data_IF_725115578894
#
_entry.id   IF_725115578894
#
_cell.length_a   1.000
_cell.length_b   1.000
_cell.length_c   1.000
_cell.angle_alpha   90.00
_cell.angle_beta   90.00
_cell.angle_gamma   90.00
#
_symmetry.space_group_name_H-M   'P 1'
#
loop_
_entity.id
_entity.type
_entity.pdbx_description
1 polymer ?
#
# COMPACT_ATOMS: atom_id res chain seq x y z
N UNK A 1 -65.87 -20.81 -25.50
CA UNK A 1 -65.63 -21.34 -24.22
C UNK A 1 -64.51 -20.90 -23.65
N UNK A 2 -64.48 -20.61 -22.08
CA UNK A 2 -63.30 -20.08 -21.37
C UNK A 2 -62.09 -20.97 -21.03
N UNK A 3 -61.11 -20.77 -21.17
CA UNK A 3 -59.59 -20.38 -20.69
C UNK A 3 -58.73 -20.21 -21.22
N UNK A 4 -57.29 -19.69 -20.26
CA UNK A 4 -57.39 -19.06 -19.12
C UNK A 4 -56.05 -18.47 -19.33
N UNK A 5 -56.15 -17.66 -18.43
CA UNK A 5 -54.48 -16.56 -18.27
C UNK A 5 -53.38 -16.97 -17.88
N UNK A 6 -52.40 -16.61 -18.46
CA UNK A 6 -50.88 -16.37 -17.66
C UNK A 6 -50.19 -14.89 -18.29
N UNK A 7 -49.87 -13.44 -17.19
CA UNK A 7 -49.44 -13.01 -17.60
C UNK A 7 -47.85 -13.12 -17.36
N UNK A 8 -47.11 -12.92 -18.14
CA UNK A 8 -45.65 -12.96 -17.97
C UNK A 8 -45.11 -11.38 -17.87
N UNK A 9 -44.58 -11.21 -16.67
CA UNK A 9 -44.31 -9.97 -16.50
C UNK A 9 -42.63 -10.13 -16.97
N UNK A 10 -42.39 -9.23 -18.04
CA UNK A 10 -40.90 -8.69 -18.37
C UNK A 10 -40.92 -7.69 -17.44
N UNK A 11 -39.65 -7.95 -16.04
CA UNK A 11 -38.62 -6.84 -15.78
C UNK A 11 -38.28 -6.01 -16.47
N UNK A 12 -38.37 -4.90 -15.81
CA UNK A 12 -37.33 -3.64 -16.98
C UNK A 12 -36.20 -3.71 -16.36
N UNK A 13 -35.00 -4.35 -17.26
CA UNK A 13 -33.96 -3.38 -16.90
C UNK A 13 -33.60 -1.92 -17.05
N UNK A 14 -33.47 -1.27 -16.21
CA UNK A 14 -33.67 -0.34 -15.41
C UNK A 14 -32.04 0.56 -16.43
N UNK A 15 -31.86 0.82 -17.25
CA UNK A 15 -30.53 1.65 -18.03
C UNK A 15 -30.00 2.32 -16.95
N UNK A 16 -29.66 2.58 -16.61
CA UNK A 16 -28.56 3.48 -15.28
C UNK A 16 -27.09 3.95 -16.15
N UNK A 17 -28.05 4.73 -17.50
CA UNK A 17 -26.91 5.12 -17.86
C UNK A 17 -25.84 6.75 -17.21
N UNK A 18 -25.02 5.78 -16.95
CA UNK A 18 -23.67 6.70 -15.76
C UNK A 18 -22.98 7.66 -17.14
N UNK A 19 -23.65 8.66 -16.91
CA UNK A 19 -23.20 10.03 -17.74
C UNK A 19 -22.39 10.73 -16.49
N UNK A 20 -21.11 10.42 -16.43
CA UNK A 20 -20.26 10.94 -15.99
C UNK A 20 -19.31 11.54 -16.83
N UNK A 21 -19.19 13.43 -16.61
CA UNK A 21 -18.67 14.35 -17.52
C UNK A 21 -17.00 14.17 -16.88
N UNK A 22 -16.94 13.52 -18.59
CA UNK A 22 -14.77 13.04 -18.55
C UNK A 22 -14.12 14.43 -18.79
N UNK A 23 -13.84 14.79 -17.29
CA UNK A 23 -12.59 15.80 -17.76
C UNK A 23 -11.72 14.38 -18.21
N UNK A 24 -10.84 14.63 -19.02
CA UNK A 24 -9.94 13.86 -19.80
C UNK A 24 -8.64 13.05 -18.92
N UNK A 25 -8.71 13.33 -17.84
CA UNK A 25 -6.94 13.26 -16.83
C UNK A 25 -7.06 11.89 -15.83
N UNK A 26 -6.97 11.06 -16.02
CA UNK A 26 -6.76 9.92 -15.12
C UNK A 26 -5.70 10.41 -13.98
N UNK A 27 -6.15 10.76 -13.14
CA UNK A 27 -4.77 11.27 -12.08
C UNK A 27 -4.12 10.16 -11.32
N UNK A 28 -3.11 9.65 -11.21
CA UNK A 28 -2.47 8.87 -10.54
C UNK A 28 -2.68 9.39 -9.02
N UNK A 29 -3.40 8.16 -8.18
CA UNK A 29 -3.25 8.99 -6.73
C UNK A 29 -1.90 8.55 -6.03
N UNK A 30 -1.45 9.29 -5.26
CA UNK A 30 -0.07 9.10 -4.70
C UNK A 30 -0.25 9.13 -3.04
N UNK A 31 0.37 7.99 -2.47
CA UNK A 31 0.11 8.01 -1.22
C UNK A 31 1.70 8.02 -0.45
N UNK A 32 1.60 8.03 0.36
CA UNK A 32 3.36 8.48 1.38
C UNK A 32 2.51 8.35 2.66
N UNK A 33 3.34 7.16 3.51
CA UNK A 33 3.34 6.98 4.54
C UNK A 33 4.89 5.82 5.18
N UNK A 34 4.67 5.13 6.21
CA UNK A 34 5.79 4.87 6.79
C UNK A 34 5.38 3.34 7.55
N UNK A 35 6.41 2.53 7.69
CA UNK A 35 6.38 1.47 7.66
C UNK A 35 5.99 0.92 9.68
N UNK A 36 4.68 1.79 9.79
CA UNK A 36 4.40 2.05 10.91
C UNK A 36 4.08 3.28 11.35
N UNK A 37 3.38 3.59 12.21
CA UNK A 37 2.87 4.75 12.68
C UNK A 37 3.45 5.50 14.08
N UNK A 38 4.43 4.82 14.60
CA UNK A 38 4.83 5.17 16.31
C UNK A 38 5.35 6.86 16.31
N UNK A 39 4.77 7.85 16.99
CA UNK A 39 5.10 9.24 16.60
C UNK A 39 6.03 9.39 17.90
N UNK A 40 7.32 9.48 17.58
CA UNK A 40 8.36 9.81 18.83
C UNK A 40 8.37 11.09 19.30
N UNK A 41 8.67 11.53 20.49
CA UNK A 41 8.25 13.12 20.93
C UNK A 41 8.80 14.23 19.72
N UNK A 42 10.34 13.61 19.20
CA UNK A 42 10.52 14.84 18.66
C UNK A 42 9.90 15.23 17.31
N UNK A 43 8.79 14.39 16.53
CA UNK A 43 7.79 14.45 15.80
C UNK A 43 6.43 15.04 16.39
N UNK A 44 6.07 15.06 17.63
CA UNK A 44 4.70 15.10 18.20
C UNK A 44 4.04 16.34 17.64
N UNK A 45 4.69 17.35 17.50
CA UNK A 45 4.50 18.97 16.87
C UNK A 45 3.99 18.82 15.60
N UNK A 46 4.26 17.81 14.76
CA UNK A 46 3.85 17.63 13.41
C UNK A 46 2.43 16.61 13.64
N UNK A 47 2.34 16.16 14.88
CA UNK A 47 1.17 15.43 14.29
C UNK A 47 0.37 15.79 15.47
N UNK A 48 -0.46 17.02 15.85
CA UNK A 48 -0.96 17.72 16.48
C UNK A 48 -2.75 16.83 16.96
N UNK A 49 -3.01 16.97 18.13
CA UNK A 49 -4.34 16.80 18.23
C UNK A 49 -4.10 15.57 19.38
N UNK A 50 -5.04 15.05 20.16
CA UNK A 50 -5.17 13.66 21.12
C UNK A 50 -5.48 12.99 20.11
N UNK A 51 -5.21 11.55 21.00
CA UNK A 51 -5.98 10.38 20.93
C UNK A 51 -4.68 9.36 20.46
N UNK A 52 -4.85 8.14 19.84
CA UNK A 52 -3.82 7.31 19.68
C UNK A 52 -2.59 7.49 18.97
N UNK A 53 -1.62 7.41 18.33
CA UNK A 53 -0.82 7.56 17.53
C UNK A 53 -1.29 7.27 16.12
N UNK A 54 -2.26 6.35 16.11
CA UNK A 54 -2.52 5.80 14.50
C UNK A 54 -3.78 7.12 14.09
N UNK A 55 -4.13 7.42 14.93
CA UNK A 55 -5.74 8.32 15.05
C UNK A 55 -4.87 9.79 14.43
N UNK A 56 -3.92 10.15 15.35
CA UNK A 56 -2.72 11.29 15.02
C UNK A 56 -2.05 11.19 13.60
N UNK A 57 -1.59 10.01 13.25
CA UNK A 57 -0.95 10.00 12.53
C UNK A 57 -1.63 10.16 11.04
N UNK A 58 -3.03 9.28 10.98
CA UNK A 58 -3.89 9.41 10.07
C UNK A 58 -4.52 10.69 9.60
N UNK A 59 -4.57 11.94 10.33
CA UNK A 59 -4.69 13.35 10.52
C UNK A 59 -3.53 14.20 9.27
N UNK A 60 -2.01 13.43 9.17
CA UNK A 60 -1.39 13.70 8.17
C UNK A 60 -0.98 12.88 7.11
N UNK A 61 -1.00 11.86 7.22
CA UNK A 61 -0.59 10.81 6.12
C UNK A 61 -1.72 10.00 5.92
N UNK A 62 -2.33 9.51 4.60
CA UNK A 62 -3.48 9.36 3.98
C UNK A 62 -3.22 7.35 3.94
N UNK A 63 -1.40 7.22 3.99
CA UNK A 63 -1.45 5.89 4.47
C UNK A 63 -0.51 5.35 4.80
N UNK A 64 -0.46 3.89 5.58
CA UNK A 64 0.85 3.40 6.31
C UNK A 64 0.77 1.61 6.02
N UNK A 65 1.95 1.78 6.20
CA UNK A 65 2.31 -0.15 5.87
C UNK A 65 2.05 -0.46 7.81
N UNK A 66 1.22 -1.61 7.66
CA UNK A 66 1.36 -2.78 8.40
C UNK A 66 2.54 -3.75 8.55
N UNK A 67 3.86 -3.88 9.30
CA UNK A 67 4.93 -4.05 9.31
C UNK A 67 4.58 -5.02 10.35
N UNK A 68 4.13 -5.18 11.57
CA UNK A 68 4.12 -6.02 12.85
C UNK A 68 3.26 -7.34 12.43
N UNK A 69 2.26 -7.41 11.48
CA UNK A 69 1.93 -8.52 10.68
C UNK A 69 2.62 -9.11 10.59
N UNK A 70 4.23 -9.48 10.10
CA UNK A 70 5.38 -10.11 9.05
C UNK A 70 5.54 -10.90 10.64
N UNK A 71 5.68 -10.04 11.54
CA UNK A 71 6.62 -10.89 12.94
C UNK A 71 5.46 -11.80 14.38
N UNK A 72 4.20 -11.16 13.70
CA UNK A 72 3.06 -11.67 15.12
C UNK A 72 1.42 -11.57 14.50
N UNK A 73 0.73 -12.76 13.88
CA UNK A 73 -0.75 -12.76 13.62
C UNK A 73 -1.57 -11.63 14.74
N UNK A 74 -1.96 -10.92 14.14
CA UNK A 74 -2.68 -9.72 14.80
C UNK A 74 -5.16 -10.50 14.19
N UNK A 75 -5.51 -10.37 16.17
CA UNK A 75 -6.19 -10.44 15.61
C UNK A 75 -7.32 -10.00 14.65
N UNK A 76 -8.53 -10.66 14.05
CA UNK A 76 -9.27 -9.49 13.39
C UNK A 76 -10.00 -8.37 14.06
N UNK A 77 -10.23 -8.49 15.05
CA UNK A 77 -10.76 -7.09 16.00
C UNK A 77 -10.18 -6.03 15.92
N UNK A 78 -8.33 -6.66 16.07
CA UNK A 78 -7.64 -5.28 16.35
C UNK A 78 -7.76 -4.75 14.28
N UNK A 79 -7.37 -5.45 13.68
CA UNK A 79 -7.59 -5.04 12.35
C UNK A 79 -9.15 -3.77 12.24
N UNK A 80 -9.72 -4.70 12.50
CA UNK A 80 -11.45 -3.86 12.75
C UNK A 80 -11.35 -2.69 13.51
N UNK A 81 -10.77 -2.78 14.40
CA UNK A 81 -10.03 -1.20 15.45
C UNK A 81 -9.42 -0.28 14.72
N UNK A 82 -8.60 -0.92 13.69
CA UNK A 82 -7.52 0.04 13.47
C UNK A 82 -8.09 0.90 11.65
N UNK A 83 -8.89 0.25 11.09
CA UNK A 83 -10.03 0.50 10.16
C UNK A 83 -11.11 1.40 10.63
N UNK A 84 -11.88 1.69 11.65
CA UNK A 84 -12.40 2.45 12.64
C UNK A 84 -11.70 3.20 13.31
N UNK A 85 -10.26 3.71 13.40
CA UNK A 85 -9.83 5.08 14.02
C UNK A 85 -9.19 5.75 12.85
N UNK A 86 -9.27 5.41 11.62
CA UNK A 86 -8.81 6.40 10.55
C UNK A 86 -10.12 6.88 9.96
N UNK A 87 -9.75 8.28 8.98
CA UNK A 87 -10.56 8.40 7.81
C UNK A 87 -11.02 8.00 6.65
N UNK A 88 -11.89 7.54 5.74
CA UNK A 88 -11.91 6.61 4.82
C UNK A 88 -11.55 6.13 3.50
N UNK A 89 -10.95 7.74 3.50
CA UNK A 89 -9.86 7.58 2.16
C UNK A 89 -8.36 7.00 2.62
N UNK A 90 -7.90 7.05 4.02
CA UNK A 90 -7.19 6.32 4.67
C UNK A 90 -6.87 4.63 4.06
N UNK A 91 -5.96 4.30 3.81
CA UNK A 91 -5.36 3.43 3.27
C UNK A 91 -4.41 2.50 4.03
N UNK A 92 -4.23 1.08 4.03
CA UNK A 92 -3.33 0.95 5.34
C UNK A 92 -2.78 -0.60 4.21
N UNK A 93 -1.43 -0.42 3.82
CA UNK A 93 -1.19 -1.42 3.44
C UNK A 93 -0.26 -2.91 4.42
N UNK A 94 -0.74 -4.16 3.85
CA UNK A 94 0.10 -4.90 5.30
C UNK A 94 0.98 -5.95 4.92
N UNK A 95 1.74 -6.14 5.39
CA UNK A 95 3.02 -6.86 4.79
C UNK A 95 2.83 -8.28 5.43
N UNK A 96 2.44 -9.42 4.42
CA UNK A 96 2.09 -10.67 4.96
C UNK A 96 3.15 -11.48 5.99
N UNK A 97 2.59 -12.29 6.10
CA UNK A 97 3.27 -13.03 7.37
C UNK A 97 4.93 -13.95 6.90
N UNK A 98 5.73 -13.82 7.98
CA UNK A 98 6.91 -14.07 7.78
C UNK A 98 6.64 -15.32 7.52
N UNK A 99 6.18 -16.85 8.10
CA UNK A 99 6.00 -17.80 7.74
C UNK A 99 5.27 -17.98 6.38
N UNK A 100 4.98 -17.36 5.13
CA UNK A 100 4.74 -17.41 3.97
C UNK A 100 6.03 -17.34 2.99
N UNK A 101 6.40 -16.49 3.73
CA UNK A 101 7.82 -15.98 2.24
C UNK A 101 9.29 -16.57 3.30
N UNK A 102 9.44 -16.42 4.22
CA UNK A 102 10.70 -16.68 4.81
C UNK A 102 10.79 -18.33 5.45
N UNK A 103 10.26 -18.93 5.98
CA UNK A 103 10.08 -19.82 6.52
C UNK A 103 9.36 -21.63 5.79
N UNK A 104 8.11 -21.49 5.39
CA UNK A 104 7.40 -22.21 4.13
C UNK A 104 8.09 -21.87 2.89
N UNK A 105 8.88 -20.91 2.84
CA UNK A 105 9.25 -20.01 1.44
C UNK A 105 8.36 -20.09 0.09
N UNK A 106 6.77 -20.10 -0.01
CA UNK A 106 5.83 -20.09 -0.81
C UNK A 106 4.76 -21.54 -0.61
N UNK A 107 5.88 -22.99 0.27
CA UNK A 107 4.93 -24.51 -0.02
C UNK A 107 4.20 -24.14 0.86
N UNK A 108 2.76 -24.68 1.02
CA UNK A 108 1.68 -25.81 1.84
C UNK A 108 1.64 -24.55 2.69
N UNK A 109 1.13 -22.85 2.05
CA UNK A 109 0.87 -22.09 2.69
C UNK A 109 -0.49 -21.78 3.18
N UNK A 110 -1.50 -22.61 2.59
CA UNK A 110 -3.23 -22.55 2.32
C UNK A 110 -4.31 -22.24 3.99
N UNK A 111 -3.10 -22.87 4.58
CA UNK A 111 -3.87 -22.75 6.39
C UNK A 111 -3.55 -21.06 7.13
N UNK A 112 -2.48 -20.85 6.48
CA UNK A 112 -1.33 -19.50 6.86
C UNK A 112 -2.22 -18.67 6.14
N UNK A 113 -2.12 -18.77 4.93
CA UNK A 113 -2.71 -17.50 4.03
C UNK A 113 -4.06 -17.29 4.31
N UNK A 114 -5.08 -18.31 4.62
CA UNK A 114 -6.54 -18.40 4.86
C UNK A 114 -7.00 -17.58 6.31
N UNK A 115 -5.92 -18.09 7.12
CA UNK A 115 -5.72 -17.26 8.31
C UNK A 115 -5.37 -15.75 8.79
N UNK A 116 -4.55 -15.60 7.61
CA UNK A 116 -4.17 -14.05 7.59
C UNK A 116 -5.20 -12.91 7.12
N UNK A 117 -5.71 -14.46 5.94
CA UNK A 117 -6.73 -12.97 4.99
C UNK A 117 -8.24 -13.03 5.95
N UNK A 118 -8.64 -14.06 6.35
CA UNK A 118 -9.97 -14.20 7.28
C UNK A 118 -9.86 -12.86 8.73
N UNK A 119 -8.32 -12.60 8.94
CA UNK A 119 -8.08 -11.73 9.90
C UNK A 119 -7.97 -10.14 9.28
N UNK A 120 -7.36 -9.99 8.56
CA UNK A 120 -6.86 -8.81 7.66
C UNK A 120 -7.81 -8.11 6.70
N UNK A 121 -8.86 -8.76 5.93
CA UNK A 121 -10.08 -8.38 5.60
C UNK A 121 -10.85 -7.41 6.79
N UNK A 122 -10.85 -7.15 7.57
CA UNK A 122 -11.58 -6.48 8.84
C UNK A 122 -11.01 -5.39 8.92
N UNK A 123 -9.98 -4.84 8.03
CA UNK A 123 -9.16 -3.66 7.21
C UNK A 123 -10.52 -2.87 6.07
N UNK A 124 -11.25 -4.12 5.88
CA UNK A 124 -12.55 -3.93 4.64
C UNK A 124 -11.70 -2.76 3.47
N UNK A 125 -12.74 -1.89 2.72
CA UNK A 125 -12.45 -0.46 1.95
C UNK A 125 -10.99 0.20 2.50
N UNK A 126 -10.69 -0.10 3.72
CA UNK A 126 -9.08 0.93 4.13
C UNK A 126 -7.75 -0.68 3.91
N UNK A 127 -8.31 -2.04 3.37
CA UNK A 127 -7.42 -2.78 2.68
C UNK A 127 -6.47 -2.18 1.39
N UNK A 128 -5.79 -1.28 0.86
CA UNK A 128 -4.68 -1.32 0.33
C UNK A 128 -3.94 -2.10 -0.62
N UNK A 129 -3.22 -2.70 -0.06
CA UNK A 129 -2.05 -3.59 -0.64
C UNK A 129 -1.68 -5.07 0.14
N UNK A 130 -1.80 -5.43 -0.49
CA UNK A 130 -1.03 -6.98 0.87
C UNK A 130 0.88 -7.17 0.07
N UNK A 131 1.45 -6.82 1.22
CA UNK A 131 2.88 -6.63 0.69
C UNK A 131 3.31 -8.11 1.22
N UNK A 132 4.26 -8.52 -0.13
CA UNK A 132 4.68 -10.12 -0.25
C UNK A 132 6.25 -9.88 -0.41
N UNK A 133 7.01 -9.65 1.05
CA UNK A 133 8.45 -9.43 0.82
C UNK A 133 8.99 -10.60 1.41
N UNK A 134 9.97 -11.13 -0.39
CA UNK A 134 10.52 -12.77 0.02
C UNK A 134 12.18 -12.28 0.48
N UNK A 135 12.58 -13.33 0.98
CA UNK A 135 14.17 -13.18 1.51
C UNK A 135 15.10 -13.03 0.41
N UNK A 136 16.39 -12.86 0.32
CA UNK A 136 17.44 -13.02 -0.45
C UNK A 136 17.91 -14.36 -0.93
N UNK A 137 17.69 -14.99 -0.04
CA UNK A 137 17.62 -16.57 -0.25
C UNK A 137 16.83 -17.46 -1.22
N UNK A 138 15.69 -16.81 -1.29
CA UNK A 138 14.65 -17.44 -2.33
C UNK A 138 14.47 -17.14 -3.41
N UNK A 139 15.59 -18.10 -4.22
CA UNK A 139 15.53 -18.08 -5.61
C UNK A 139 14.26 -18.44 -6.60
N UNK A 140 13.73 -17.56 -7.47
CA UNK A 140 12.84 -18.03 -8.05
C UNK A 140 12.45 -19.54 -9.09
N UNK A 141 11.23 -20.09 -8.36
CA UNK A 141 10.87 -21.33 -8.77
C UNK A 141 10.17 -21.05 -9.39
N UNK A 142 9.34 -21.59 -10.61
CA UNK A 142 8.33 -21.07 -11.25
C UNK A 142 7.12 -22.21 -10.80
N UNK A 143 7.04 -23.03 -10.98
CA UNK A 143 5.94 -23.92 -10.25
C UNK A 143 5.54 -23.45 -8.68
N UNK A 144 6.64 -23.40 -8.08
CA UNK A 144 6.67 -23.09 -6.62
C UNK A 144 5.71 -21.37 -6.45
N UNK A 145 6.32 -20.58 -6.96
CA UNK A 145 6.16 -18.91 -7.13
C UNK A 145 5.01 -18.94 -7.71
N UNK A 146 4.49 -19.68 -8.75
CA UNK A 146 2.63 -19.33 -9.85
C UNK A 146 2.05 -19.89 -9.26
N UNK A 147 2.27 -20.96 -8.34
CA UNK A 147 0.98 -21.55 -7.89
C UNK A 147 0.94 -20.81 -6.56
N UNK A 148 1.47 -20.13 -5.75
CA UNK A 148 1.05 -19.43 -4.72
C UNK A 148 0.33 -18.44 -5.15
N UNK A 149 1.00 -17.75 -6.49
CA UNK A 149 -0.16 -16.43 -6.65
C UNK A 149 -1.19 -16.76 -7.30
N UNK A 150 -1.29 -18.01 -7.82
CA UNK A 150 -2.93 -18.33 -8.45
C UNK A 150 -3.76 -18.73 -7.05
N UNK A 151 -3.15 -19.28 -6.12
CA UNK A 151 -3.66 -19.49 -4.89
C UNK A 151 -4.14 -18.42 -3.96
N UNK A 152 -2.92 -17.20 -4.06
CA UNK A 152 -3.39 -16.04 -3.51
C UNK A 152 -4.59 -15.24 -4.61
N UNK A 153 -4.49 -15.11 -5.86
CA UNK A 153 -5.27 -14.56 -6.74
C UNK A 153 -6.45 -15.01 -5.92
N UNK A 154 -6.80 -16.59 -6.25
CA UNK A 154 -8.17 -17.27 -5.96
C UNK A 154 -8.93 -16.87 -4.81
N UNK A 155 -8.32 -16.58 -3.40
CA UNK A 155 -8.57 -16.14 -2.38
C UNK A 155 -9.03 -14.95 -1.99
N UNK A 156 -7.89 -13.66 -2.99
CA UNK A 156 -8.28 -12.40 -2.50
C UNK A 156 -7.97 -11.96 -3.76
N UNK A 157 -8.98 -10.36 -4.43
CA UNK A 157 -8.72 -9.60 -5.10
C UNK A 157 -8.65 -8.77 -5.53
N UNK A 158 -7.83 -8.30 -4.31
CA UNK A 158 -7.30 -6.91 -3.99
C UNK A 158 -6.02 -6.88 -4.71
N UNK A 159 -4.98 -5.31 -4.02
CA UNK A 159 -4.09 -5.31 -4.38
C UNK A 159 -3.08 -6.28 -4.10
N UNK A 160 -2.10 -6.74 -5.32
CA UNK A 160 -0.93 -7.01 -4.16
C UNK A 160 0.50 -6.53 -4.33
N UNK A 161 1.43 -6.68 -4.06
CA UNK A 161 3.18 -6.24 -4.25
C UNK A 161 3.93 -7.09 -3.62
N UNK A 162 4.86 -7.60 -4.84
CA UNK A 162 5.46 -8.36 -3.94
C UNK A 162 7.17 -7.88 -4.38
N UNK A 163 7.65 -7.64 -3.12
CA UNK A 163 9.29 -7.18 -3.09
C UNK A 163 10.34 -8.93 -3.00
N UNK A 164 10.68 -9.15 -4.07
CA UNK A 164 11.70 -10.15 -4.39
C UNK A 164 13.48 -9.53 -4.05
N UNK A 165 14.68 -10.24 -3.18
CA UNK A 165 15.32 -9.77 -2.81
C UNK A 165 16.45 -10.92 -3.89
N UNK A 166 15.98 -11.83 -4.36
CA UNK A 166 17.12 -12.38 -5.12
C UNK A 166 16.76 -12.37 -6.72
N UNK A 167 18.10 -12.39 -7.35
CA UNK A 167 18.55 -11.61 -8.78
C UNK A 167 17.68 -12.89 -9.50
N UNK A 168 17.61 -14.00 -9.22
CA UNK A 168 16.65 -14.67 -10.30
C UNK A 168 15.32 -14.34 -10.86
N UNK A 169 14.56 -13.36 -10.12
CA UNK A 169 13.55 -12.79 -9.98
C UNK A 169 12.83 -11.71 -11.08
N UNK A 170 14.25 -11.06 -11.59
CA UNK A 170 14.36 -9.93 -12.57
C UNK A 170 14.61 -9.97 -13.89
N UNK A 171 13.85 -11.60 -14.15
CA UNK A 171 13.82 -11.68 -15.87
C UNK A 171 12.77 -11.13 -16.44
N UNK A 172 12.61 -11.42 -17.78
CA UNK A 172 11.66 -10.64 -18.43
C UNK A 172 10.58 -11.48 -18.11
N UNK A 173 10.76 -12.78 -18.16
CA UNK A 173 9.43 -14.15 -18.41
C UNK A 173 9.36 -14.07 -16.72
N UNK A 174 9.44 -13.32 -15.61
CA UNK A 174 9.28 -13.28 -14.28
C UNK A 174 8.41 -11.89 -14.21
N UNK A 175 9.25 -11.10 -14.59
CA UNK A 175 8.23 -9.64 -15.23
C UNK A 175 6.40 -9.75 -15.88
N UNK A 176 6.87 -10.97 -17.14
CA UNK A 176 5.61 -11.01 -17.64
C UNK A 176 4.82 -11.94 -16.41
N UNK A 177 4.91 -12.90 -15.85
CA UNK A 177 4.38 -13.91 -15.16
C UNK A 177 3.37 -13.24 -13.88
N UNK A 178 4.53 -12.29 -13.59
CA UNK A 178 3.55 -11.42 -12.31
C UNK A 178 2.91 -10.49 -12.68
N UNK A 179 2.92 -9.77 -13.92
CA UNK A 179 2.04 -8.90 -14.95
C UNK A 179 0.89 -9.13 -15.01
N UNK A 180 0.97 -10.55 -16.06
CA UNK A 180 -0.78 -11.20 -15.94
C UNK A 180 -1.60 -11.90 -14.54
N UNK A 181 -0.91 -11.87 -13.52
CA UNK A 181 -1.09 -11.97 -12.35
C UNK A 181 -1.33 -10.46 -11.68
N UNK A 182 -1.30 -9.80 -11.98
CA UNK A 182 -1.93 -8.55 -11.85
C UNK A 182 -0.78 -7.91 -10.33
N UNK A 183 0.30 -8.70 -10.01
CA UNK A 183 1.20 -8.58 -9.23
C UNK A 183 1.68 -7.50 -9.13
N UNK A 184 2.25 -6.29 -8.48
CA UNK A 184 3.40 -5.71 -8.93
C UNK A 184 4.67 -5.69 -7.81
N UNK A 185 5.72 -5.49 -8.77
CA UNK A 185 6.80 -5.43 -8.28
C UNK A 185 7.28 -4.33 -7.38
N UNK A 186 7.94 -4.47 -6.28
CA UNK A 186 7.73 -3.13 -5.30
C UNK A 186 9.18 -2.73 -5.94
N UNK A 187 9.59 -1.64 -6.00
CA UNK A 187 10.79 -0.25 -6.30
C UNK A 187 11.31 -0.56 -4.73
N UNK A 188 12.85 -1.29 -4.60
CA UNK A 188 13.31 -1.32 -3.13
C UNK A 188 14.27 -1.07 -3.22
N UNK A 189 14.64 0.57 -2.32
CA UNK A 189 15.61 1.58 -2.38
C UNK A 189 16.55 1.43 -0.72
N UNK A 190 17.67 0.69 -0.64
CA UNK A 190 18.54 0.91 -1.16
C UNK A 190 18.40 -0.77 -2.15
N UNK A 191 18.34 -0.68 -3.41
CA UNK A 191 18.33 -1.91 -4.12
C UNK A 191 19.21 -3.17 -4.16
N UNK A 192 19.43 -4.04 -3.59
CA UNK A 192 19.57 -5.24 -3.76
C UNK A 192 20.39 -5.86 -4.56
N UNK A 193 19.79 -6.67 -6.03
CA UNK A 193 19.48 -6.55 -7.19
C UNK A 193 19.96 -5.42 -8.25
N UNK A 194 20.42 -4.59 -8.99
CA UNK A 194 20.01 -3.26 -8.93
C UNK A 194 18.41 -2.91 -10.18
N UNK A 195 17.91 -4.05 -10.72
CA UNK A 195 16.70 -3.95 -11.08
C UNK A 195 15.71 -4.06 -10.13
N UNK A 196 15.89 -3.95 -8.87
CA UNK A 196 14.88 -3.80 -7.85
C UNK A 196 14.83 -2.40 -7.38
N UNK A 197 15.60 -1.33 -7.85
CA UNK A 197 15.44 -0.07 -7.59
C UNK A 197 14.24 0.58 -8.71
N UNK A 198 13.27 -0.29 -9.48
CA UNK A 198 12.39 0.50 -10.16
C UNK A 198 11.36 -1.01 -10.34
N UNK A 199 9.70 0.12 -10.26
CA UNK A 199 8.82 -1.01 -10.26
C UNK A 199 8.74 -1.85 -11.38
N UNK A 200 8.13 -2.94 -11.30
CA UNK A 200 7.91 -4.13 -12.20
C UNK A 200 6.81 -4.88 -12.35
N UNK A 201 6.13 -5.87 -12.89
CA UNK A 201 4.95 -6.59 -12.55
C UNK A 201 4.12 -5.98 -13.29
N UNK A 202 2.77 -5.46 -12.62
CA UNK A 202 1.69 -5.16 -12.50
C UNK A 202 1.84 -3.43 -12.58
N UNK A 203 2.02 -2.60 -13.77
CA UNK A 203 2.49 -1.39 -13.02
C UNK A 203 1.09 -0.23 -12.75
N UNK A 204 -0.22 -1.07 -12.69
CA UNK A 204 -1.26 -0.44 -12.82
C UNK A 204 -1.19 -0.06 -11.09
N UNK A 205 -0.54 -0.41 -10.49
CA UNK A 205 0.06 -0.15 -8.66
C UNK A 205 1.83 0.09 -9.11
N UNK A 206 2.17 1.44 -8.70
CA UNK A 206 3.63 1.61 -8.72
C UNK A 206 3.98 1.20 -6.96
N UNK A 207 4.74 0.74 -6.38
CA UNK A 207 4.81 0.54 -5.09
C UNK A 207 6.32 0.33 -4.63
N UNK A 208 6.95 1.45 -4.17
CA UNK A 208 8.39 2.35 -3.46
C UNK A 208 8.33 1.59 -1.72
N UNK A 209 9.68 0.78 -1.63
CA UNK A 209 10.18 0.79 0.34
C UNK A 209 10.86 1.87 0.23
N UNK A 210 11.23 2.38 0.73
CA UNK A 210 12.61 3.26 1.14
C UNK A 210 12.80 3.02 2.91
N UNK A 211 13.89 2.04 2.59
CA UNK A 211 14.71 1.34 3.73
C UNK A 211 15.36 2.14 4.11
N UNK A 212 16.31 2.84 3.43
CA UNK A 212 17.32 4.06 4.37
C UNK A 212 18.47 3.52 3.90
N UNK A 213 19.33 4.76 4.16
CA UNK A 213 20.47 4.72 3.24
C UNK A 213 21.33 6.20 3.89
N UNK A 214 22.92 5.74 4.15
CA UNK A 214 23.46 4.24 3.58
C UNK A 214 23.38 3.41 4.81
N UNK A 215 22.88 2.80 5.83
CA UNK A 215 22.93 2.01 6.76
C UNK A 215 21.14 1.65 6.67
N UNK A 216 20.63 0.97 6.05
CA UNK A 216 19.55 0.45 5.99
C UNK A 216 18.57 0.09 7.40
N UNK A 217 17.91 0.82 7.37
CA UNK A 217 16.54 1.04 8.67
C UNK A 217 17.17 1.95 9.18
N UNK A 218 17.87 2.72 9.40
CA UNK A 218 18.83 3.38 10.51
C UNK A 218 19.17 4.57 10.18
N UNK A 219 19.38 4.99 8.86
CA UNK A 219 20.03 6.26 7.97
C UNK A 219 18.86 7.33 7.84
N UNK A 220 18.47 8.41 7.91
CA UNK A 220 18.01 9.47 6.88
C UNK A 220 17.87 9.76 5.57
N UNK A 221 17.40 9.84 4.71
CA UNK A 221 17.43 10.30 3.64
C UNK A 221 18.08 11.61 3.31
N UNK A 222 19.12 12.06 2.05
CA UNK A 222 19.70 13.35 2.31
C UNK A 222 18.92 13.92 1.21
N UNK A 223 18.99 15.28 1.40
CA UNK A 223 17.64 16.28 1.01
C UNK A 223 17.51 15.62 -0.88
N UNK A 224 18.51 15.81 -1.58
CA UNK A 224 18.53 15.35 -2.99
C UNK A 224 17.81 14.34 -3.40
N UNK A 225 18.12 13.31 -2.36
CA UNK A 225 17.37 12.14 -2.66
C UNK A 225 16.14 12.07 -2.66
N UNK A 226 15.33 12.98 -1.70
CA UNK A 226 14.08 13.18 -1.54
C UNK A 226 13.19 13.66 -1.99
N UNK A 227 14.77 14.48 -2.52
CA UNK A 227 13.84 15.67 -3.63
C UNK A 227 13.75 14.96 -5.46
N UNK A 228 14.63 13.57 -5.58
CA UNK A 228 14.46 12.79 -6.51
C UNK A 228 13.47 11.67 -6.32
N UNK A 229 12.95 11.41 -5.16
CA UNK A 229 11.74 10.40 -4.99
C UNK A 229 10.46 11.29 -4.99
N UNK A 230 10.31 12.65 -4.96
CA UNK A 230 9.67 13.69 -4.88
C UNK A 230 8.90 13.22 -6.63
N UNK A 231 10.03 13.72 -7.27
CA UNK A 231 9.90 14.53 -8.63
C UNK A 231 9.41 12.88 -9.24
N UNK A 232 10.09 11.69 -9.01
CA UNK A 232 9.35 10.32 -9.65
C UNK A 232 8.11 10.26 -9.16
N UNK A 233 7.49 10.53 -7.91
CA UNK A 233 6.28 10.00 -8.00
C UNK A 233 5.33 10.92 -8.57
N UNK A 234 5.53 11.97 -8.79
CA UNK A 234 4.71 13.12 -9.66
C UNK A 234 5.01 12.40 -11.17
N UNK A 235 5.80 12.09 -11.82
CA UNK A 235 5.78 12.02 -13.03
C UNK A 235 4.49 11.36 -13.89
N UNK A 236 4.05 11.90 -14.82
CA UNK A 236 2.50 11.81 -15.81
C UNK A 236 1.90 9.55 -15.83
N UNK A 237 1.39 8.93 -16.10
CA UNK A 237 1.43 8.01 -16.53
C UNK A 237 0.52 7.84 -16.58
N UNK A 238 -0.07 7.14 -17.87
CA UNK A 238 -1.36 6.58 -18.37
C UNK A 238 -1.97 5.23 -17.79
N UNK A 239 -0.88 4.69 -17.13
CA UNK A 239 -1.85 3.01 -17.03
C UNK A 239 -1.15 3.31 -15.48
N UNK A 240 -0.33 3.76 -14.35
CA UNK A 240 -0.53 3.85 -13.08
C UNK A 240 -1.36 4.31 -12.44
N UNK A 241 -2.50 3.85 -11.18
CA UNK A 241 -3.76 4.29 -10.98
C UNK A 241 -3.45 5.14 -9.97
N UNK A 242 -2.45 4.39 -9.30
CA UNK A 242 -2.18 4.35 -7.86
C UNK A 242 -0.26 4.35 -7.02
N UNK A 243 0.29 4.96 -6.46
CA UNK A 243 1.45 5.00 -6.15
C UNK A 243 1.51 5.31 -4.66
N UNK A 244 2.23 4.47 -4.27
CA UNK A 244 2.92 3.65 -2.54
C UNK A 244 4.17 4.14 -2.59
N UNK A 245 4.55 4.94 -1.30
CA UNK A 245 6.05 5.44 -1.26
C UNK A 245 5.85 5.25 0.32
N UNK A 246 6.67 4.03 0.83
CA UNK A 246 6.47 3.59 2.19
C UNK A 246 8.22 3.75 2.25
N UNK A 247 8.31 4.50 4.04
CA UNK A 247 9.19 5.08 4.55
C UNK A 247 9.52 3.64 5.11
N UNK A 248 10.18 2.96 5.11
CA UNK A 248 10.88 1.48 6.69
C UNK A 248 12.07 1.82 7.05
N UNK A 249 12.83 3.41 6.80
CA UNK A 249 13.75 3.32 7.61
C UNK A 249 13.29 4.12 9.16
N UNK A 250 12.85 3.37 9.82
CA UNK A 250 12.16 3.62 11.08
C UNK A 250 12.59 3.83 12.51
N UNK A 251 13.95 2.59 12.52
CA UNK A 251 14.69 2.55 13.76
C UNK A 251 15.31 3.40 14.49
N UNK A 252 15.79 4.62 14.04
CA UNK A 252 15.56 6.11 14.58
C UNK A 252 14.46 7.13 14.60
N UNK A 253 13.43 6.42 14.23
CA UNK A 253 12.25 7.42 13.56
C UNK A 253 12.34 8.23 12.68
N UNK A 254 13.46 8.94 11.41
CA UNK A 254 13.87 8.99 10.66
C UNK A 254 12.88 9.08 9.47
N UNK A 255 12.07 8.06 9.25
CA UNK A 255 11.00 7.93 8.93
C UNK A 255 9.78 8.79 8.34
N UNK A 256 9.40 9.30 9.86
CA UNK A 256 8.58 10.41 9.55
C UNK A 256 8.57 11.26 8.89
N UNK A 257 10.27 11.93 9.01
CA UNK A 257 10.94 13.15 8.96
C UNK A 257 10.64 13.11 7.42
N UNK A 258 11.20 11.95 6.90
CA UNK A 258 11.76 11.92 5.24
C UNK A 258 9.99 11.69 4.46
N UNK A 259 9.24 10.94 5.23
CA UNK A 259 7.61 11.26 4.74
C UNK A 259 7.37 12.60 4.69
N UNK A 260 7.48 13.39 5.55
CA UNK A 260 6.67 14.92 5.81
C UNK A 260 7.32 15.32 4.44
N UNK A 261 8.65 15.44 4.38
CA UNK A 261 9.51 16.27 3.28
C UNK A 261 9.32 15.87 1.76
N UNK A 262 9.01 14.60 1.34
CA UNK A 262 8.27 14.29 0.36
C UNK A 262 7.04 14.57 -0.03
N UNK A 263 6.19 14.60 1.41
CA UNK A 263 4.87 15.21 1.18
C UNK A 263 4.42 16.64 0.87
N UNK A 264 5.64 17.22 1.80
CA UNK A 264 5.53 18.80 1.37
C UNK A 264 5.92 18.84 0.16
N UNK A 265 6.75 18.44 -1.18
CA UNK A 265 6.89 18.93 -1.63
C UNK A 265 5.86 18.54 -2.91
N UNK A 266 5.42 17.16 -3.04
CA UNK A 266 4.12 16.84 -4.05
C UNK A 266 3.18 17.60 -3.65
N UNK A 267 2.87 18.60 -2.59
CA UNK A 267 1.49 19.10 -2.37
C UNK A 267 0.29 18.53 -1.98
N UNK A 268 0.74 17.50 -1.66
CA UNK A 268 -0.57 16.57 -0.80
C UNK A 268 -0.21 17.01 0.20
N UNK A 269 -1.79 17.90 0.63
CA UNK A 269 -1.93 18.36 1.74
C UNK A 269 -2.05 17.60 3.40
N UNK A 270 -1.07 17.92 4.01
CA UNK A 270 -1.17 17.58 5.29
C UNK A 270 -2.56 18.27 5.72
N UNK A 271 -3.35 17.02 6.02
CA UNK A 271 -4.88 17.40 6.36
C UNK A 271 -5.39 18.45 7.90
N UNK A 272 -4.27 18.83 8.39
CA UNK A 272 -4.05 19.54 9.63
C UNK A 272 -4.12 21.10 9.54
N UNK A 273 -3.64 21.91 8.96
CA UNK A 273 -3.48 23.15 8.75
C UNK A 273 -5.11 23.69 9.00
N UNK A 274 -5.38 23.72 10.35
CA UNK A 274 -6.34 24.62 11.03
C UNK A 274 -6.16 26.29 10.40
N UNK A 275 -7.36 26.88 9.81
CA UNK A 275 -7.36 28.39 9.54
C UNK A 275 -6.53 29.12 10.30
N UNK A 276 -5.78 30.16 10.13
CA UNK A 276 -5.01 30.83 11.52
C UNK A 276 -6.36 31.66 11.60
N UNK A 277 -6.61 31.86 12.90
CA UNK A 277 -8.33 33.18 13.27
C UNK A 277 -7.34 34.25 12.90
N UNK A 278 -8.08 34.87 12.24
CA UNK A 278 -8.00 36.00 11.95
C UNK A 278 -8.51 36.64 12.89
N UNK A 279 -7.59 37.74 13.45
CA UNK A 279 -7.94 38.51 14.59
C UNK A 279 -8.51 39.74 14.42
N UNK A 280 -9.53 39.63 13.95
CA UNK A 280 -9.97 40.94 14.50
C UNK A 280 -9.76 41.76 15.95
N UNK A 281 -8.74 43.08 15.24
CA UNK A 281 -8.51 44.08 16.37
C UNK A 281 -9.82 45.13 16.95
N UNK A 282 -10.86 45.04 17.27
CA UNK A 282 -11.80 45.58 17.82
C UNK A 282 -10.88 46.98 18.24
N UNK A 283 -11.07 48.26 17.72
CA UNK A 283 -10.92 49.53 18.17
C UNK A 283 -12.02 49.76 18.93
#
# INVERSE_FOLDING_TARGET
MRIGGATLQAHGDADHSWTARHDGTMHTRIRIGCAGWSIAAIHAGAFPGDGSHLERYARVFDAVEINSSFYKPHRPRTYAKWADAVPDEFRFAVKMPRVLSHEKRLRDCEGDLRSFLDAVLQLREKLGVLLLQLPPTLAFDARVALAFFDRMQASYRGAVACEPRHASWFTIDVESALRSRGIARVAADPARPPRAAVPGGDRRIEYARLHGSPRVYYDAYPRATLERIAARLMRPSLRTRERWCIFDNTALGHALTDALAVGARIGTPARGRAPAKSGVVRA
#
